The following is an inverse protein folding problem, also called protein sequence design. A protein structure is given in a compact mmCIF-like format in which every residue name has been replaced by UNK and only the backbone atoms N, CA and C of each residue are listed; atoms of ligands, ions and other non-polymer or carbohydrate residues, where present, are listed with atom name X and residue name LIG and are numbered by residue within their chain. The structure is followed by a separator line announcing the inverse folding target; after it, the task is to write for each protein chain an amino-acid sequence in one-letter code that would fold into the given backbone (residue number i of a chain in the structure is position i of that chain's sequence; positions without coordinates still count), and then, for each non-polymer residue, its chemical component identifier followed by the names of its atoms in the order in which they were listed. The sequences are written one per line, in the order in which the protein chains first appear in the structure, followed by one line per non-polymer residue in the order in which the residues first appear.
data_IF_803426838461
#
_entry.id   IF_803426838461
#
_cell.length_a   1.000
_cell.length_b   1.000
_cell.length_c   1.000
_cell.angle_alpha   90.00
_cell.angle_beta   90.00
_cell.angle_gamma   90.00
#
_symmetry.space_group_name_H-M   'P 1'
#
loop_
_entity.id
_entity.type
_entity.pdbx_description
1 polymer ?
#
# COMPACT_ATOMS: atom_id res chain seq x y z
N UNK A 1 23.57 12.11 -8.12
CA UNK A 1 21.94 11.83 -8.12
C UNK A 1 20.91 10.57 -7.27
N UNK A 2 21.71 9.72 -8.19
CA UNK A 2 21.13 8.19 -7.73
C UNK A 2 21.47 7.63 -6.74
N UNK A 3 22.46 7.65 -6.07
CA UNK A 3 22.91 7.10 -4.68
C UNK A 3 21.86 8.26 -2.87
N UNK A 4 21.61 9.47 -3.87
CA UNK A 4 20.83 9.99 -2.44
C UNK A 4 19.58 10.02 -3.10
N UNK A 5 19.03 9.85 -3.91
CA UNK A 5 17.90 9.03 -3.85
C UNK A 5 17.15 7.53 -3.43
N UNK A 6 18.61 6.74 -3.83
CA UNK A 6 18.66 5.30 -3.00
C UNK A 6 18.31 5.28 -1.36
N UNK A 7 19.45 6.38 -0.82
CA UNK A 7 19.52 6.37 0.83
C UNK A 7 18.29 7.14 1.21
N UNK A 8 17.48 8.05 0.20
CA UNK A 8 16.15 8.52 1.07
C UNK A 8 14.82 7.54 1.20
N UNK A 9 14.86 6.66 0.45
CA UNK A 9 13.92 5.39 0.25
C UNK A 9 14.15 4.51 0.79
N UNK A 10 15.78 4.23 1.10
CA UNK A 10 15.95 3.10 2.24
C UNK A 10 15.72 3.79 3.37
N UNK A 11 15.63 4.79 3.75
CA UNK A 11 15.59 5.18 5.04
C UNK A 11 14.09 5.43 5.15
N UNK A 12 13.06 5.84 3.94
CA UNK A 12 11.75 5.44 4.19
C UNK A 12 11.31 4.04 4.25
N UNK A 13 11.73 3.10 3.81
CA UNK A 13 11.37 1.94 4.11
C UNK A 13 11.78 1.74 5.45
N UNK A 14 12.61 1.57 5.89
CA UNK A 14 12.97 1.68 7.76
C UNK A 14 11.99 1.85 8.20
N UNK A 15 11.80 3.87 7.92
CA UNK A 15 10.68 4.36 8.56
C UNK A 15 9.67 3.51 8.47
N UNK A 16 8.54 2.90 7.13
CA UNK A 16 7.77 2.24 7.19
C UNK A 16 7.61 0.36 8.15
N UNK A 17 8.87 -0.24 7.91
CA UNK A 17 8.87 -1.20 8.72
C UNK A 17 9.15 -0.82 10.22
N UNK A 18 9.43 0.43 10.90
CA UNK A 18 9.56 0.51 12.52
C UNK A 18 8.68 1.54 12.89
N UNK A 19 7.40 1.93 11.84
CA UNK A 19 6.51 2.93 12.38
C UNK A 19 6.02 3.04 13.83
N UNK A 20 5.96 1.68 14.06
CA UNK A 20 5.29 0.96 15.50
C UNK A 20 6.15 1.77 16.72
N UNK A 21 7.71 2.01 16.60
CA UNK A 21 8.22 2.51 17.77
C UNK A 21 9.24 3.47 17.43
N UNK A 22 9.19 4.58 18.71
CA UNK A 22 10.13 5.64 18.22
C UNK A 22 11.51 5.74 18.01
N UNK A 23 11.74 6.51 16.42
CA UNK A 23 13.20 6.14 15.61
C UNK A 23 13.95 6.95 16.27
N UNK A 24 14.29 6.69 16.98
CA UNK A 24 15.97 7.56 17.06
C UNK A 24 16.48 8.33 16.11
N UNK A 25 16.88 9.83 16.17
CA UNK A 25 17.61 10.66 15.25
C UNK A 25 19.13 10.18 14.28
N UNK A 26 19.33 9.27 14.87
CA UNK A 26 20.92 8.97 14.91
C UNK A 26 20.68 7.65 13.70
N UNK A 27 19.66 6.98 13.85
CA UNK A 27 19.32 5.71 13.22
C UNK A 27 19.00 6.09 11.58
N UNK A 28 18.12 7.63 11.81
CA UNK A 28 17.68 8.13 10.12
C UNK A 28 18.93 8.60 9.63
N UNK A 29 19.78 9.36 10.70
CA UNK A 29 21.24 9.86 9.94
C UNK A 29 21.97 8.78 9.50
N UNK A 30 22.37 7.49 9.79
CA UNK A 30 23.05 6.34 9.98
C UNK A 30 22.64 5.82 8.27
N UNK A 31 21.28 5.66 8.07
CA UNK A 31 20.84 5.26 7.18
C UNK A 31 20.86 6.02 5.69
N UNK A 32 20.15 7.60 6.16
CA UNK A 32 19.97 8.60 5.06
C UNK A 32 21.35 9.13 4.75
N UNK A 33 22.33 9.12 5.41
CA UNK A 33 23.58 10.04 5.45
C UNK A 33 23.63 11.56 5.44
N UNK A 34 22.88 11.98 6.08
CA UNK A 34 22.54 13.38 5.82
C UNK A 34 22.09 13.83 7.77
N UNK A 35 22.35 14.88 8.08
CA UNK A 35 21.83 15.25 9.43
C UNK A 35 20.77 15.23 9.86
N UNK A 36 19.80 14.37 10.74
CA UNK A 36 18.17 14.87 10.75
C UNK A 36 17.44 15.94 10.65
N UNK A 37 17.95 17.08 10.28
CA UNK A 37 17.62 18.50 10.03
C UNK A 37 17.54 18.36 8.41
N UNK A 38 18.77 18.02 8.19
CA UNK A 38 18.65 17.82 6.52
C UNK A 38 17.53 17.06 6.18
N UNK A 39 17.50 15.38 6.36
CA UNK A 39 16.85 14.79 6.35
C UNK A 39 14.89 15.03 6.28
N UNK A 40 14.71 16.06 7.31
CA UNK A 40 13.67 16.26 7.86
C UNK A 40 13.32 16.98 6.33
N UNK A 41 14.11 18.37 5.86
CA UNK A 41 13.98 19.00 5.06
C UNK A 41 13.70 18.57 3.64
N UNK A 42 14.79 17.55 3.24
CA UNK A 42 14.39 16.77 1.76
C UNK A 42 13.00 15.77 2.06
N UNK A 43 13.14 15.36 3.02
CA UNK A 43 11.65 14.84 3.15
C UNK A 43 10.28 15.31 2.90
N UNK A 44 10.57 16.82 3.87
CA UNK A 44 8.91 17.29 3.20
C UNK A 44 8.98 18.32 1.83
N UNK A 45 10.17 18.43 1.72
CA UNK A 45 10.61 18.64 0.24
C UNK A 45 10.09 17.83 -1.34
N UNK A 46 9.92 16.03 -0.63
CA UNK A 46 9.83 15.05 -1.85
C UNK A 46 7.93 14.71 -0.84
N UNK A 47 7.68 14.69 0.33
CA UNK A 47 6.67 14.07 0.37
C UNK A 47 5.13 14.86 0.97
N UNK A 48 5.35 16.43 1.14
CA UNK A 48 4.81 17.40 1.46
C UNK A 48 4.56 17.48 2.90
N UNK A 49 4.91 16.43 4.16
CA UNK A 49 4.39 16.03 5.24
C UNK A 49 6.02 16.62 5.83
N UNK A 50 6.23 16.28 7.54
CA UNK A 50 6.57 16.20 8.47
C UNK A 50 7.41 14.62 8.73
N UNK A 51 8.32 14.22 8.79
CA UNK A 51 8.92 12.73 8.97
C UNK A 51 7.80 12.43 10.45
N UNK A 52 7.51 13.12 11.45
CA UNK A 52 6.54 12.80 12.73
C UNK A 52 5.44 12.63 11.94
N UNK A 53 4.83 13.67 11.33
CA UNK A 53 3.25 13.16 10.61
C UNK A 53 3.16 11.50 9.61
N UNK A 54 4.43 11.78 9.13
CA UNK A 54 4.23 10.84 8.24
C UNK A 54 4.54 9.44 8.96
N UNK A 55 4.92 9.32 10.41
CA UNK A 55 5.32 7.97 11.13
C UNK A 55 3.50 7.95 12.15
N UNK A 56 3.15 9.02 12.20
CA UNK A 56 1.70 9.19 12.98
C UNK A 56 0.87 8.85 11.69
N UNK A 57 0.75 9.20 10.35
CA UNK A 57 -0.17 8.43 9.86
C UNK A 57 -0.42 7.25 9.54
N UNK A 58 1.00 6.75 9.53
CA UNK A 58 1.02 4.96 8.98
C UNK A 58 0.79 4.17 10.26
N UNK A 59 0.90 4.84 11.63
CA UNK A 59 0.57 4.00 12.71
C UNK A 59 -0.77 4.03 12.60
N UNK A 60 -1.72 5.35 12.15
CA UNK A 60 -3.26 5.34 12.06
C UNK A 60 -3.99 4.43 11.03
N UNK A 61 -3.20 4.63 10.11
CA UNK A 61 -3.43 3.79 9.09
C UNK A 61 -3.44 2.32 9.02
N UNK A 62 -2.34 2.04 9.56
CA UNK A 62 -2.43 0.54 10.15
C UNK A 62 -3.33 -0.36 11.00
N UNK A 63 -3.47 0.79 12.02
CA UNK A 63 -4.45 0.39 13.23
C UNK A 63 -5.97 0.68 11.98
N UNK A 64 -6.28 1.42 11.48
CA UNK A 64 -7.52 1.09 10.57
C UNK A 64 -7.65 -0.08 9.97
N UNK A 65 -6.64 -0.46 9.19
CA UNK A 65 -6.67 -1.86 8.30
C UNK A 65 -6.52 -3.10 9.83
N UNK A 66 -6.22 -3.08 10.57
CA UNK A 66 -5.91 -3.42 11.67
C UNK A 66 -7.42 -4.21 12.05
N UNK A 67 -8.25 -3.10 12.70
CA UNK A 67 -10.05 -2.51 12.68
C UNK A 67 -10.52 -3.21 11.75
N UNK A 68 -10.66 -3.36 10.13
CA UNK A 68 -11.54 -3.72 9.51
C UNK A 68 -10.63 -5.33 9.49
N UNK A 69 -9.81 -5.73 9.09
CA UNK A 69 -9.62 -7.34 9.04
C UNK A 69 -9.18 -8.01 10.10
N UNK A 70 -8.64 -7.62 11.16
CA UNK A 70 -8.63 -8.45 12.61
C UNK A 70 -10.19 -8.32 13.13
N UNK A 71 -10.19 -9.50 14.67
CA UNK A 71 -10.83 -9.01 15.67
C UNK A 71 -10.20 -8.62 17.07
N UNK A 72 -8.85 -8.17 16.58
CA UNK A 72 -8.11 -7.80 17.89
C UNK A 72 -9.20 -7.16 18.81
N UNK A 73 -8.14 -7.03 20.01
CA UNK A 73 -8.97 -5.74 20.87
C UNK A 73 -8.44 -4.57 20.42
N UNK A 74 -9.89 -3.50 20.48
CA UNK A 74 -8.94 -2.01 20.19
C UNK A 74 -7.67 -1.98 21.11
N UNK A 75 -7.41 -1.97 21.71
CA UNK A 75 -6.59 -1.97 23.25
C UNK A 75 -4.66 -1.93 22.89
N UNK A 76 -5.00 -3.42 22.14
CA UNK A 76 -4.27 -4.66 21.39
C UNK A 76 -3.31 -3.82 20.01
N UNK A 77 -4.63 -3.32 19.50
CA UNK A 77 -4.02 -2.83 18.31
C UNK A 77 -3.23 -1.53 18.42
N UNK A 78 -3.98 -0.47 19.73
CA UNK A 78 -3.41 0.79 20.03
C UNK A 78 -1.67 0.80 20.13
N UNK A 79 -1.74 -0.60 21.02
CA UNK A 79 -0.38 -0.82 21.35
C UNK A 79 0.83 -1.10 20.29
N UNK A 80 -0.02 -2.75 19.22
CA UNK A 80 0.61 -2.69 18.13
C UNK A 80 1.15 -1.85 16.92
N UNK A 81 0.75 -0.28 17.03
CA UNK A 81 0.76 0.58 16.18
C UNK A 81 1.61 1.71 16.85
N UNK A 82 1.97 1.41 17.90
CA UNK A 82 3.16 1.69 18.73
C UNK A 82 2.64 3.28 19.63
N UNK A 83 0.96 3.17 20.40
CA UNK A 83 0.86 4.37 21.10
C UNK A 83 0.80 3.80 23.06
N UNK A 84 0.85 4.18 23.51
CA UNK A 84 1.42 3.88 24.66
C UNK A 84 0.06 3.52 25.54
N UNK A 85 -1.04 4.01 25.44
CA UNK A 85 -2.03 3.43 25.91
C UNK A 85 -3.78 4.24 24.80
N UNK A 86 -4.95 3.23 24.88
CA UNK A 86 -5.86 3.51 24.04
C UNK A 86 -6.50 4.99 23.91
N UNK A 87 -6.33 5.89 25.07
CA UNK A 87 -7.16 7.10 25.15
C UNK A 87 -5.89 8.07 23.95
N UNK A 88 -5.23 8.02 24.14
CA UNK A 88 -3.72 8.62 23.24
C UNK A 88 -4.60 8.69 21.98
N UNK A 89 -4.28 6.73 21.61
CA UNK A 89 -4.62 6.23 20.23
C UNK A 89 -6.11 6.51 19.81
N UNK A 90 -6.89 6.62 20.68
CA UNK A 90 -8.43 7.35 20.08
C UNK A 90 -8.43 8.43 19.78
N UNK A 91 -7.98 9.46 20.64
CA UNK A 91 -8.06 10.98 20.15
C UNK A 91 -7.28 10.81 18.93
N UNK A 92 -6.22 10.44 18.75
CA UNK A 92 -5.74 10.69 17.35
C UNK A 92 -6.38 10.06 15.96
N UNK A 93 -7.09 8.78 16.58
CA UNK A 93 -8.05 8.19 15.05
C UNK A 93 -8.90 8.95 15.44
N UNK A 94 -9.65 9.29 16.33
CA UNK A 94 -11.04 10.24 16.09
C UNK A 94 -10.37 11.41 15.76
N UNK A 95 -9.46 12.15 15.80
CA UNK A 95 -8.68 13.42 14.90
C UNK A 95 -8.68 13.52 13.47
N UNK A 96 -8.12 12.01 13.04
CA UNK A 96 -8.10 11.71 11.50
C UNK A 96 -8.85 11.39 10.50
N UNK A 97 -9.90 10.55 11.61
CA UNK A 97 -11.49 9.73 10.41
C UNK A 97 -12.44 10.55 11.03
N UNK A 98 -12.45 11.30 12.03
CA UNK A 98 -13.64 11.79 12.17
C UNK A 98 -14.90 10.92 13.28
N UNK A 99 -14.07 9.84 13.30
CA UNK A 99 -14.94 8.75 13.88
C UNK A 99 -13.97 7.37 15.20
N UNK A 100 -14.59 6.80 15.84
CA UNK A 100 -13.88 6.53 16.71
C UNK A 100 -13.45 5.52 16.32
N UNK A 101 -12.42 4.48 17.15
CA UNK A 101 -12.18 3.16 16.80
C UNK A 101 -13.40 2.22 16.57
N UNK A 102 -14.07 2.14 17.73
CA UNK A 102 -15.13 1.06 18.02
C UNK A 102 -16.21 1.47 16.84
N UNK A 103 -16.45 2.35 16.24
CA UNK A 103 -17.28 2.89 15.21
C UNK A 103 -16.51 2.69 13.96
N UNK A 104 -15.75 2.98 13.77
CA UNK A 104 -14.61 2.17 12.53
C UNK A 104 -14.96 0.55 12.35
N UNK A 105 -14.73 -0.37 13.18
CA UNK A 105 -15.06 -1.63 13.06
C UNK A 105 -16.61 -1.55 13.25
N UNK A 106 -17.08 -1.34 13.56
CA UNK A 106 -18.92 -1.35 13.76
C UNK A 106 -19.23 -1.38 12.53
N UNK A 107 -18.92 -0.15 11.42
CA UNK A 107 -18.76 0.13 10.73
C UNK A 107 -18.57 -0.31 9.22
N UNK A 108 -17.38 -1.19 9.02
CA UNK A 108 -16.51 -1.90 8.30
C UNK A 108 -17.54 -1.93 7.20
N UNK A 109 -18.60 -2.81 7.20
CA UNK A 109 -19.22 -3.09 5.82
C UNK A 109 -19.83 -1.53 5.42
N UNK A 110 -19.77 -0.54 5.44
CA UNK A 110 -20.59 0.76 5.30
C UNK A 110 -19.40 1.15 4.44
N UNK A 111 -17.72 1.18 4.99
CA UNK A 111 -16.71 2.04 4.15
C UNK A 111 -16.92 1.15 2.97
N UNK A 112 -17.06 -0.23 2.71
CA UNK A 112 -16.83 -0.58 1.66
C UNK A 112 -18.19 -0.40 0.46
N UNK A 113 -19.13 -0.58 1.26
CA UNK A 113 -20.66 -0.55 0.42
C UNK A 113 -20.36 0.54 -0.50
N UNK A 114 -19.68 1.81 -0.12
CA UNK A 114 -19.56 3.03 -1.06
C UNK A 114 -18.78 3.43 -2.06
N UNK A 115 -18.55 2.07 -2.46
CA UNK A 115 -17.13 1.97 -3.55
C UNK A 115 -17.69 1.47 -4.90
N UNK A 116 -19.15 1.13 -4.55
CA UNK A 116 -19.38 0.70 -6.44
C UNK A 116 -20.98 0.58 -6.40
N UNK A 117 -20.99 1.12 -7.82
CA UNK A 117 -22.28 1.00 -8.12
C UNK A 117 -22.57 -0.35 -8.89
N UNK A 118 -21.70 -1.56 -9.09
CA UNK A 118 -21.88 -2.31 -9.64
C UNK A 118 -22.71 -4.03 -9.39
N UNK A 119 -22.74 -3.91 -11.00
CA UNK A 119 -24.06 -5.40 -10.36
C UNK A 119 -23.44 -6.39 -9.77
N UNK A 120 -24.26 -7.27 -9.25
CA UNK A 120 -24.13 -8.80 -8.42
C UNK A 120 -23.37 -9.55 -9.28
N UNK A 121 -22.81 -9.61 -10.66
CA UNK A 121 -22.03 -10.60 -11.46
C UNK A 121 -21.16 -11.74 -10.51
N UNK A 122 -21.24 -12.62 -10.72
CA UNK A 122 -20.59 -13.30 -10.28
C UNK A 122 -19.05 -13.56 -10.06
N UNK A 123 -18.76 -12.76 -8.63
CA UNK A 123 -16.99 -12.56 -9.03
C UNK A 123 -16.00 -14.18 -8.90
N UNK A 124 -15.12 -14.33 -9.69
CA UNK A 124 -14.64 -15.30 -9.51
C UNK A 124 -13.21 -15.26 -8.79
N UNK A 125 -12.80 -15.81 -7.99
CA UNK A 125 -11.48 -15.93 -7.31
C UNK A 125 -11.46 -17.29 -6.57
N UNK A 126 -9.54 -17.13 -6.69
CA UNK A 126 -9.38 -18.58 -6.30
C UNK A 126 -8.35 -18.00 -5.02
N UNK A 127 -7.82 -19.34 -4.30
CA UNK A 127 -6.71 -19.03 -2.90
C UNK A 127 -5.60 -19.62 -3.55
N UNK A 128 -4.71 -18.86 -3.89
CA UNK A 128 -3.36 -19.31 -4.26
C UNK A 128 -2.21 -19.31 -3.43
N UNK A 129 -0.82 -19.71 -3.78
CA UNK A 129 0.62 -19.55 -2.94
C UNK A 129 1.84 -19.20 -3.67
N UNK A 130 1.53 -17.54 -3.76
CA UNK A 130 3.07 -17.29 -4.51
C UNK A 130 3.85 -17.45 -4.18
N UNK A 131 4.99 -17.86 -4.64
CA UNK A 131 6.22 -17.73 -4.39
C UNK A 131 6.83 -16.13 -4.06
N UNK A 132 7.82 -16.07 -3.07
CA UNK A 132 8.68 -14.84 -2.90
C UNK A 132 9.95 -14.66 -4.50
N UNK A 133 8.93 -13.64 -4.89
CA UNK A 133 9.73 -13.24 -5.96
C UNK A 133 10.60 -12.01 -5.86
N UNK A 134 11.79 -11.35 -6.87
CA UNK A 134 12.44 -10.17 -6.78
C UNK A 134 12.01 -9.49 -7.71
N UNK A 135 12.13 -8.26 -7.44
CA UNK A 135 11.67 -7.40 -8.26
C UNK A 135 12.14 -5.99 -8.27
N UNK A 136 12.35 -5.31 -9.29
CA UNK A 136 12.80 -3.95 -9.37
C UNK A 136 11.71 -3.01 -9.46
N UNK A 137 11.65 -1.89 -8.34
CA UNK A 137 10.54 -1.12 -8.60
C UNK A 137 11.04 0.44 -8.10
N UNK A 138 9.97 1.11 -9.32
CA UNK A 138 9.98 2.44 -9.45
C UNK A 138 8.47 3.41 -8.55
N UNK A 139 8.69 4.06 -7.80
CA UNK A 139 7.21 4.18 -7.16
C UNK A 139 7.27 5.93 -7.27
N UNK A 140 6.16 6.04 -7.57
CA UNK A 140 5.75 7.68 -7.36
C UNK A 140 4.27 7.82 -5.86
N UNK A 141 3.77 9.17 -5.66
CA UNK A 141 3.13 9.28 -4.91
C UNK A 141 1.78 10.11 -5.75
N UNK A 142 0.57 9.06 -5.99
CA UNK A 142 -0.22 9.60 -6.78
C UNK A 142 -1.60 10.13 -5.81
N UNK A 143 -2.81 11.23 -6.68
CA UNK A 143 -3.75 11.73 -6.03
C UNK A 143 -4.45 10.76 -6.06
N UNK A 144 -5.11 9.72 -5.11
CA UNK A 144 -6.57 8.46 -5.33
C UNK A 144 -5.93 7.75 -6.68
N UNK A 145 -4.56 7.00 -6.72
CA UNK A 145 -4.21 6.35 -7.77
C UNK A 145 -4.67 6.58 -9.38
N UNK A 146 -4.26 8.29 -9.47
CA UNK A 146 -4.77 8.59 -10.59
C UNK A 146 -4.09 7.81 -11.79
N UNK A 147 -4.81 7.81 -12.77
CA UNK A 147 -4.27 6.86 -13.79
C UNK A 147 -3.88 7.80 -15.21
N UNK A 148 -3.52 8.80 -14.69
CA UNK A 148 -2.48 9.36 -15.94
C UNK A 148 -1.26 9.64 -14.89
N UNK A 149 -1.12 9.72 -14.07
CA UNK A 149 0.44 9.65 -13.11
C UNK A 149 1.02 7.94 -13.22
N UNK A 150 0.14 6.96 -13.35
CA UNK A 150 0.83 5.71 -13.01
C UNK A 150 1.09 5.62 -14.72
N UNK A 151 -0.12 5.32 -15.74
CA UNK A 151 0.79 5.80 -17.40
C UNK A 151 1.93 6.07 -17.53
N UNK A 152 1.85 7.60 -17.11
CA UNK A 152 3.38 7.91 -17.16
C UNK A 152 4.40 7.35 -16.89
N UNK A 153 4.41 6.80 -15.54
CA UNK A 153 5.25 6.21 -14.93
C UNK A 153 5.57 4.72 -15.74
N UNK A 154 4.48 3.96 -16.01
CA UNK A 154 4.38 2.75 -16.94
C UNK A 154 5.41 3.35 -18.49
N UNK A 155 4.50 4.27 -19.42
CA UNK A 155 5.58 5.03 -20.38
C UNK A 155 7.17 5.04 -20.36
N UNK A 156 7.17 5.75 -18.70
CA UNK A 156 8.58 5.98 -18.60
C UNK A 156 9.66 4.49 -18.56
N UNK A 157 9.15 3.73 -17.91
CA UNK A 157 9.62 2.49 -17.91
C UNK A 157 9.95 1.55 -19.39
N UNK A 158 8.83 1.65 -19.89
CA UNK A 158 8.23 0.60 -21.25
C UNK A 158 9.89 1.35 -21.99
N UNK A 159 10.12 2.54 -22.18
CA UNK A 159 11.05 3.53 -22.94
C UNK A 159 12.68 2.95 -21.99
N UNK A 160 12.51 2.90 -21.39
CA UNK A 160 14.21 2.38 -20.48
C UNK A 160 14.43 0.90 -20.60
N UNK A 161 13.54 -0.02 -20.63
CA UNK A 161 14.02 -1.49 -20.97
C UNK A 161 12.68 -2.76 -21.11
N UNK A 162 12.96 -3.22 -21.99
CA UNK A 162 11.71 -4.55 -22.32
C UNK A 162 11.88 -5.54 -20.89
N UNK A 163 10.38 -5.98 -20.58
CA UNK A 163 9.83 -6.55 -19.76
C UNK A 163 8.97 -7.72 -19.97
N UNK A 164 8.47 -8.60 -19.56
CA UNK A 164 8.18 -9.93 -19.72
C UNK A 164 6.79 -9.52 -19.09
N UNK A 165 7.27 -9.18 -17.42
CA UNK A 165 6.51 -9.64 -16.35
C UNK A 165 5.90 -8.11 -15.68
N UNK A 166 5.00 -7.63 -15.63
CA UNK A 166 4.84 -6.05 -14.78
C UNK A 166 3.92 -6.44 -13.89
N UNK A 167 4.05 -5.69 -12.35
CA UNK A 167 3.17 -5.65 -11.25
C UNK A 167 3.27 -4.49 -11.01
N UNK A 168 2.19 -3.84 -10.14
CA UNK A 168 1.89 -2.82 -9.47
C UNK A 168 2.16 -3.08 -8.17
N UNK A 169 2.50 -2.87 -7.18
CA UNK A 169 2.56 -2.97 -5.46
C UNK A 169 2.05 -1.35 -4.94
N UNK A 170 0.58 -2.02 -4.23
CA UNK A 170 -0.30 -1.18 -3.81
C UNK A 170 -0.53 -1.14 -1.99
N UNK A 171 0.57 -0.22 -1.71
CA UNK A 171 0.99 -0.20 -0.17
C UNK A 171 -0.38 0.36 0.78
N UNK A 172 -1.04 1.56 -0.34
CA UNK A 172 -1.54 1.91 0.67
C UNK A 172 -3.50 1.79 0.52
N UNK A 173 -4.23 1.47 0.98
CA UNK A 173 -5.81 1.22 0.90
C UNK A 173 -6.52 2.71 0.82
N UNK A 174 -6.72 2.66 -0.24
CA UNK A 174 -7.68 3.99 -0.98
C UNK A 174 -8.71 4.90 -0.15
N UNK A 175 -9.30 3.52 0.54
CA UNK A 175 -10.29 4.21 1.81
C UNK A 175 -10.07 4.32 3.06
N UNK A 176 -8.76 4.38 3.42
CA UNK A 176 -8.33 4.74 4.77
C UNK A 176 -7.20 5.81 4.61
N UNK A 177 -6.48 5.95 3.64
CA UNK A 177 -4.87 6.33 3.09
C UNK A 177 -6.09 8.09 2.81
N UNK A 178 -5.45 8.86 2.91
CA UNK A 178 -6.20 10.43 2.64
C UNK A 178 -5.22 10.23 1.02
N UNK A 179 -6.38 10.88 -0.18
CA UNK A 179 -6.36 10.65 -1.55
C UNK A 179 -4.68 11.66 -2.36
N UNK A 180 -4.23 12.72 -0.86
CA UNK A 180 -2.93 13.06 -1.65
C UNK A 180 -1.95 12.28 -0.71
N UNK A 181 -1.98 11.11 -0.55
CA UNK A 181 -0.84 10.59 0.20
C UNK A 181 -0.42 8.76 -0.53
N UNK A 182 -1.60 8.65 -1.70
CA UNK A 182 -1.51 7.33 -2.09
C UNK A 182 0.01 7.32 -2.89
N UNK A 183 0.41 5.86 -2.78
CA UNK A 183 1.53 5.28 -3.29
C UNK A 183 1.52 4.20 -4.05
N UNK A 184 2.05 4.59 -5.37
CA UNK A 184 2.06 3.43 -6.30
C UNK A 184 3.59 2.79 -6.57
N UNK A 185 3.85 1.55 -6.80
CA UNK A 185 4.85 0.95 -7.63
C UNK A 185 4.65 0.56 -8.48
N UNK A 186 5.12 0.64 -9.74
CA UNK A 186 5.35 0.00 -10.88
C UNK A 186 6.89 -0.79 -10.76
N UNK A 187 6.94 -2.09 -11.00
CA UNK A 187 7.62 -3.02 -10.95
C UNK A 187 7.63 -4.47 -11.79
N UNK A 188 8.89 -4.79 -11.86
CA UNK A 188 9.30 -5.61 -13.53
C UNK A 188 10.65 -6.92 -12.63
N UNK A 189 10.49 -7.47 -13.10
CA UNK A 189 11.09 -8.79 -12.72
C UNK A 189 12.57 -8.71 -13.13
N UNK A 190 12.91 -8.25 -14.20
CA UNK A 190 14.02 -8.26 -15.09
C UNK A 190 14.90 -7.15 -14.26
N UNK A 191 16.08 -7.04 -14.29
CA UNK A 191 17.35 -6.47 -13.77
C UNK A 191 17.62 -5.41 -14.50
N UNK A 192 17.46 -4.13 -13.45
CA UNK A 192 17.73 -2.89 -14.00
C UNK A 192 19.21 -2.21 -13.85
N UNK A 193 20.51 -1.67 -14.48
CA UNK A 193 21.49 -1.63 -14.27
C UNK A 193 21.15 0.12 -13.83
N UNK A 194 21.76 0.25 -12.30
CA UNK A 194 22.02 1.69 -11.88
C UNK A 194 21.04 1.80 -10.44
N UNK A 195 20.54 2.97 -10.15
CA UNK A 195 20.20 3.35 -8.91
C UNK A 195 18.57 3.93 -8.82
N UNK A 196 18.07 3.64 -10.28
CA UNK A 196 16.85 4.23 -10.40
C UNK A 196 15.66 3.18 -10.17
N UNK A 197 15.64 2.36 -9.38
CA UNK A 197 15.21 1.18 -9.05
C UNK A 197 14.92 0.63 -8.06
N UNK A 198 14.53 0.52 -7.22
CA UNK A 198 14.32 -0.17 -5.78
C UNK A 198 14.19 -1.54 -5.85
N UNK A 199 15.68 -2.60 -5.96
CA UNK A 199 15.32 -3.87 -5.55
C UNK A 199 14.36 -4.26 -4.30
N UNK A 200 13.13 -5.01 -4.20
CA UNK A 200 12.26 -4.98 -3.90
C UNK A 200 11.92 -6.69 -3.37
N UNK A 201 11.13 -7.52 -2.74
CA UNK A 201 11.08 -8.72 -2.72
C UNK A 201 9.46 -8.65 -2.13
N UNK A 202 8.68 -9.45 -3.42
CA UNK A 202 6.82 -9.69 -3.12
C UNK A 202 7.07 -11.34 -2.27
N UNK A 203 6.70 -11.02 -1.32
CA UNK A 203 6.97 -12.14 -0.17
C UNK A 203 6.06 -13.67 -0.44
N UNK A 204 6.49 -14.46 -0.51
CA UNK A 204 5.65 -15.35 -0.82
C UNK A 204 4.57 -15.89 0.24
N UNK A 205 3.38 -15.69 0.20
CA UNK A 205 2.42 -16.04 0.73
C UNK A 205 1.05 -16.70 0.21
N UNK A 206 0.04 -16.93 0.99
CA UNK A 206 -1.50 -17.34 0.44
C UNK A 206 -1.92 -15.96 -0.07
N UNK A 207 -2.51 -15.72 -0.80
CA UNK A 207 -3.28 -14.63 -1.91
C UNK A 207 -4.80 -15.47 -1.92
N UNK A 208 -5.92 -14.16 -1.60
CA UNK A 208 -7.29 -14.40 -2.51
C UNK A 208 -6.82 -13.37 -3.87
N UNK A 209 -6.80 -14.09 -4.93
CA UNK A 209 -6.41 -13.86 -6.25
C UNK A 209 -8.11 -13.68 -7.07
N UNK A 210 -7.73 -12.14 -7.45
CA UNK A 210 -8.80 -11.83 -8.13
C UNK A 210 -8.34 -11.39 -9.30
N UNK A 211 -9.45 -11.75 -10.80
CA UNK A 211 -9.24 -11.47 -12.34
C UNK A 211 -9.92 -10.27 -12.49
N UNK A 212 -9.04 -9.26 -13.04
CA UNK A 212 -9.79 -7.78 -13.74
C UNK A 212 -9.54 -8.10 -14.89
N UNK A 213 -10.71 -8.06 -16.22
CA UNK A 213 -10.82 -8.02 -17.31
C UNK A 213 -11.27 -6.71 -17.95
N UNK A 214 -10.19 -6.35 -18.58
CA UNK A 214 -10.53 -5.01 -19.38
C UNK A 214 -9.80 -3.55 -18.99
N UNK A 215 -10.13 -2.50 -19.47
CA UNK A 215 -9.53 -1.33 -18.86
C UNK A 215 -9.19 -1.16 -17.35
N UNK A 216 -7.86 -0.67 -17.33
CA UNK A 216 -7.28 -0.41 -16.06
C UNK A 216 -7.92 0.93 -15.08
N UNK A 217 -8.58 1.70 -16.06
CA UNK A 217 -9.68 2.49 -15.27
C UNK A 217 -10.65 2.00 -14.50
N UNK A 218 -11.34 0.80 -14.62
CA UNK A 218 -12.40 0.11 -13.95
C UNK A 218 -11.54 -0.45 -12.59
N UNK A 219 -10.35 -0.45 -12.75
CA UNK A 219 -9.81 -1.41 -11.46
C UNK A 219 -9.93 -1.24 -10.58
N UNK A 220 -10.62 -0.02 -9.88
CA UNK A 220 -10.49 0.34 -8.63
C UNK A 220 -12.20 0.18 -8.55
N UNK A 221 -12.95 -0.20 -9.33
CA UNK A 221 -14.47 -0.91 -9.34
C UNK A 221 -14.52 -2.52 -8.77
N UNK A 222 -13.17 -2.90 -9.35
CA UNK A 222 -12.88 -4.54 -9.04
C UNK A 222 -12.76 -4.54 -7.67
N UNK A 223 -11.84 -3.59 -7.16
CA UNK A 223 -11.47 -3.20 -5.66
C UNK A 223 -12.75 -3.24 -5.03
N UNK A 224 -13.19 -2.28 -5.03
CA UNK A 224 -14.55 -2.20 -4.45
C UNK A 224 -15.50 -3.36 -4.18
N UNK A 225 -15.82 -4.05 -5.42
CA UNK A 225 -16.40 -5.39 -5.74
C UNK A 225 -15.86 -6.62 -4.91
N UNK A 226 -14.62 -6.47 -4.52
CA UNK A 226 -13.90 -7.76 -3.74
C UNK A 226 -14.00 -6.94 -2.08
N UNK A 227 -14.12 -6.31 -1.94
CA UNK A 227 -13.88 -5.86 -0.38
C UNK A 227 -15.54 -5.87 -0.32
N UNK A 228 -16.92 -5.93 -0.86
CA UNK A 228 -18.13 -5.99 -0.48
C UNK A 228 -17.82 -7.69 0.12
N UNK A 229 -17.94 -8.16 -0.90
CA UNK A 229 -18.05 -9.35 -1.51
C UNK A 229 -16.67 -10.34 -0.75
N UNK A 230 -15.73 -10.10 -0.17
CA UNK A 230 -14.81 -10.98 0.24
C UNK A 230 -15.42 -11.10 1.90
N UNK A 231 -15.18 -9.43 2.38
CA UNK A 231 -15.34 -9.48 3.83
C UNK A 231 -16.62 -9.70 4.46
N UNK A 232 -17.87 -9.53 3.24
CA UNK A 232 -19.15 -10.47 3.88
C UNK A 232 -19.18 -11.74 4.18
N UNK A 233 -18.13 -12.50 3.22
CA UNK A 233 -18.29 -13.96 3.63
C UNK A 233 -16.67 -14.42 4.69
N UNK A 234 -15.90 -13.55 4.10
CA UNK A 234 -14.29 -13.80 4.70
C UNK A 234 -13.78 -12.72 6.02
N UNK A 235 -14.47 -12.16 7.06
CA UNK A 235 -14.16 -10.98 7.49
C UNK A 235 -13.07 -10.62 7.57
N UNK A 236 -12.18 -11.93 8.05
CA UNK A 236 -10.89 -11.56 9.16
C UNK A 236 -9.73 -12.16 8.10
N UNK A 237 -9.98 -12.62 7.22
CA UNK A 237 -8.67 -13.03 6.60
C UNK A 237 -7.50 -12.35 5.73
N UNK A 238 -7.69 -11.08 5.46
CA UNK A 238 -6.90 -9.72 5.04
C UNK A 238 -5.98 -9.91 5.73
N UNK A 239 -4.42 -9.83 5.06
CA UNK A 239 -3.62 -9.12 5.80
C UNK A 239 -3.09 -7.23 5.57
N UNK A 240 -1.98 -7.19 6.63
CA UNK A 240 -2.04 -5.39 6.30
C UNK A 240 -0.94 -5.37 5.24
N UNK A 241 -0.36 -6.45 4.24
CA UNK A 241 0.66 -6.37 3.70
C UNK A 241 0.19 -5.74 2.17
N UNK A 242 1.37 -5.58 1.13
CA UNK A 242 0.56 -4.61 -0.19
C UNK A 242 -0.36 -5.22 -0.76
N UNK A 243 -1.12 -4.58 -1.38
CA UNK A 243 -1.62 -5.66 -2.66
C UNK A 243 -0.78 -5.41 -3.59
N UNK A 244 -0.90 -6.64 -4.56
CA UNK A 244 -0.26 -6.57 -5.46
C UNK A 244 -1.13 -6.99 -7.14
N UNK A 245 -0.98 -6.10 -7.96
CA UNK A 245 -1.05 -6.11 -9.51
C UNK A 245 -0.06 -7.02 -10.05
N UNK A 246 -0.69 -7.76 -10.61
CA UNK A 246 0.08 -8.84 -11.72
C UNK A 246 -0.64 -8.34 -13.78
N UNK A 247 0.37 -7.91 -14.06
CA UNK A 247 -0.26 -7.56 -15.17
C UNK A 247 -0.28 -8.44 -16.35
N UNK A 248 -0.71 -9.22 -17.16
CA UNK A 248 -0.84 -9.88 -18.30
C UNK A 248 -0.64 -9.44 -19.57
N UNK A 249 0.62 -9.20 -20.14
CA UNK A 249 0.93 -8.75 -21.19
C UNK A 249 0.64 -9.43 -22.45
N UNK A 250 -0.86 -9.12 -23.02
CA UNK A 250 -1.62 -9.91 -24.19
C UNK A 250 -0.94 -9.08 -25.40
N UNK A 251 -0.56 -9.94 -26.78
CA UNK A 251 -0.60 -9.80 -28.03
C UNK A 251 -1.72 -9.55 -28.76
N UNK A 252 -3.19 -9.71 -28.54
CA UNK A 252 -4.35 -9.60 -28.38
C UNK A 252 -5.15 -8.42 -28.10
N UNK A 253 -4.61 -7.65 -27.38
CA UNK A 253 -4.64 -6.12 -26.84
C UNK A 253 -6.07 -6.29 -25.84
N UNK A 254 -6.06 -7.96 -25.28
CA UNK A 254 -7.09 -7.87 -23.89
C UNK A 254 -5.96 -7.62 -22.98
N UNK A 255 -6.94 -7.12 -21.91
CA UNK A 255 -5.94 -6.53 -20.52
C UNK A 255 -6.57 -7.68 -19.47
N UNK A 256 -5.74 -8.69 -18.84
CA UNK A 256 -6.12 -8.85 -17.93
C UNK A 256 -4.88 -8.67 -16.52
N UNK A 257 -5.86 -8.75 -15.94
CA UNK A 257 -4.67 -8.11 -14.44
C UNK A 257 -5.38 -9.24 -13.26
N UNK A 258 -4.36 -9.67 -12.99
CA UNK A 258 -4.83 -10.77 -11.31
C UNK A 258 -4.59 -9.58 -10.54
N UNK A 259 -4.91 -9.67 -9.78
CA UNK A 259 -5.16 -8.59 -7.71
C UNK A 259 -5.28 -9.57 -6.91
N UNK A 260 -3.69 -9.80 -6.28
CA UNK A 260 -3.80 -10.45 -4.88
C UNK A 260 -3.58 -9.91 -3.97
N UNK A 261 -4.77 -10.16 -2.93
CA UNK A 261 -5.40 -9.74 -1.30
C UNK A 261 -4.39 -10.58 -0.53
N UNK A 262 -3.25 -9.97 -0.09
CA UNK A 262 -2.77 -11.02 0.91
C UNK A 262 -3.85 -11.59 2.09
N UNK A 263 -3.72 -12.72 2.59
CA UNK A 263 -4.50 -13.50 3.73
C UNK A 263 -3.36 -13.31 4.85
N UNK A 264 -4.05 -13.05 5.73
CA UNK A 264 -3.52 -13.38 7.21
C UNK A 264 -3.50 -15.20 7.31
N UNK A 265 -2.67 -15.84 7.66
CA UNK A 265 -2.57 -17.37 7.83
C UNK A 265 -2.57 -17.65 9.72
#
# INVERSE_FOLDING_TARGET
VSTELNRIQKTIAYIEENFDREIPSREIEDIACYSYRNFQRVFMKLFGETLSGFQKRLRLENAYKKLLYTTDKVSSIALEVGYYNLQSFSKAFHKEYGISPAVARKERNKIFSSLTKTDDSAFVYDVVYKQSITVYAKGIKTRNYNNKDINALWEGIEAEIDFSTAYGIITDQPLITNEEYCRYEAAIEESVPGDNYQKKTIFGRKYARFVHHGNFEHLLDTYGAFYRFWLADNPFLLDNSPVIEEYLLSETGEHTTYIYFPLHI
#
